data_IF_032122269156
#
_entry.id   IF_032122269156
#
_cell.length_a   1.000
_cell.length_b   1.000
_cell.length_c   1.000
_cell.angle_alpha   90.00
_cell.angle_beta   90.00
_cell.angle_gamma   90.00
#
_symmetry.space_group_name_H-M   'P 1'
#
loop_
_entity.id
_entity.type
_entity.pdbx_description
1 polymer ?
#
# COMPACT_ATOMS: atom_id res chain seq x y z
N UNK A 1 -20.28 23.01 22.44
CA UNK A 1 -18.53 23.79 21.67
C UNK A 1 -18.15 23.74 20.05
N UNK A 2 -19.14 24.89 19.27
CA UNK A 2 -18.63 24.66 17.88
C UNK A 2 -17.33 25.00 17.71
N UNK A 3 -16.75 24.89 16.57
CA UNK A 3 -15.37 25.47 16.27
C UNK A 3 -15.63 26.92 16.13
N UNK A 4 -16.55 27.56 15.64
CA UNK A 4 -16.61 29.10 15.70
C UNK A 4 -16.77 29.55 17.17
N UNK A 5 -17.50 28.73 18.13
CA UNK A 5 -17.36 29.37 19.40
C UNK A 5 -16.09 29.32 20.04
N UNK A 6 -14.94 28.31 19.55
CA UNK A 6 -13.70 27.97 19.99
C UNK A 6 -12.48 29.27 19.44
N UNK A 7 -13.27 29.76 18.46
CA UNK A 7 -12.52 30.61 17.28
C UNK A 7 -12.41 31.87 17.92
N UNK A 8 -13.89 32.23 18.36
CA UNK A 8 -14.09 33.64 18.91
C UNK A 8 -13.30 33.87 20.52
N UNK A 9 -12.69 33.13 20.86
CA UNK A 9 -11.78 32.75 22.22
C UNK A 9 -10.15 33.35 22.19
N UNK A 10 -10.04 33.64 20.54
CA UNK A 10 -8.52 33.91 20.24
C UNK A 10 -8.41 35.68 19.89
N UNK A 11 -7.52 36.34 20.51
CA UNK A 11 -7.66 38.01 20.29
C UNK A 11 -7.11 38.31 18.56
N UNK A 12 -7.63 39.16 18.15
CA UNK A 12 -8.16 39.19 16.25
C UNK A 12 -7.15 39.11 15.96
N UNK A 13 -5.86 39.40 16.39
CA UNK A 13 -4.51 39.40 15.71
C UNK A 13 -3.72 37.77 15.64
N UNK A 14 -4.12 37.06 16.36
CA UNK A 14 -3.66 35.86 16.46
C UNK A 14 -4.62 35.26 15.35
N UNK A 15 -5.99 35.00 15.50
CA UNK A 15 -7.30 34.86 14.09
C UNK A 15 -6.38 35.13 13.11
N UNK A 16 -5.59 36.12 12.48
CA UNK A 16 -5.22 37.05 11.51
C UNK A 16 -4.07 36.23 10.95
N UNK A 17 -3.41 35.59 11.86
CA UNK A 17 -1.92 35.20 12.03
C UNK A 17 -2.25 33.83 11.67
N UNK A 18 -2.54 32.95 12.16
CA UNK A 18 -3.23 31.26 12.10
C UNK A 18 -3.95 31.58 10.58
N UNK A 19 -4.80 32.33 10.19
CA UNK A 19 -5.61 32.05 8.93
C UNK A 19 -5.38 33.30 8.31
N UNK A 20 -3.99 33.61 8.01
CA UNK A 20 -3.59 34.38 6.68
C UNK A 20 -3.67 33.42 5.70
N UNK A 21 -4.61 33.88 5.04
CA UNK A 21 -4.19 33.28 2.98
C UNK A 21 -3.10 32.42 2.89
N UNK A 22 -2.17 33.23 2.56
CA UNK A 22 -0.46 32.52 2.55
C UNK A 22 -0.27 31.51 3.09
N UNK A 23 0.01 31.98 4.49
CA UNK A 23 0.35 30.67 5.58
C UNK A 23 -0.67 29.51 5.37
N UNK A 24 -1.86 29.69 5.34
CA UNK A 24 -3.03 28.52 5.08
C UNK A 24 -2.25 27.73 3.33
N UNK A 25 -2.52 28.34 2.47
CA UNK A 25 -2.01 28.05 1.52
C UNK A 25 -0.55 27.26 1.38
N UNK A 26 -0.25 27.61 2.24
CA UNK A 26 1.28 27.12 2.39
C UNK A 26 1.24 25.59 3.22
N UNK A 27 0.48 26.10 4.19
CA UNK A 27 0.45 24.55 5.15
C UNK A 27 -0.29 23.26 4.39
N UNK A 28 -1.36 23.99 3.52
CA UNK A 28 -1.79 23.12 2.71
C UNK A 28 -0.97 22.74 1.45
N UNK A 29 -0.40 23.18 1.17
CA UNK A 29 0.69 22.66 0.32
C UNK A 29 1.56 21.20 1.05
N UNK A 30 1.88 21.92 1.78
CA UNK A 30 3.02 21.24 2.83
C UNK A 30 2.00 19.76 3.15
N UNK A 31 1.01 20.06 3.58
CA UNK A 31 -0.14 18.51 3.75
C UNK A 31 -0.08 17.49 2.65
N UNK A 32 -0.44 18.28 1.32
CA UNK A 32 0.31 17.66 0.24
C UNK A 32 1.44 16.91 0.03
N UNK A 33 2.29 17.65 0.79
CA UNK A 33 4.25 17.16 -0.04
C UNK A 33 4.08 16.17 1.48
N UNK A 34 4.02 16.02 2.25
CA UNK A 34 3.89 15.07 2.89
C UNK A 34 3.21 13.61 2.17
N UNK A 35 4.47 12.69 2.06
CA UNK A 35 3.57 11.44 2.08
C UNK A 35 2.90 10.89 3.42
N UNK A 36 1.75 10.53 3.00
CA UNK A 36 0.97 10.08 3.81
C UNK A 36 1.42 8.55 4.47
N UNK A 37 2.57 8.39 5.06
CA UNK A 37 2.87 6.90 5.36
C UNK A 37 1.94 6.29 6.16
N UNK A 38 0.97 5.15 5.90
CA UNK A 38 0.48 4.68 5.99
C UNK A 38 0.94 2.96 6.59
N UNK A 39 1.51 3.55 8.26
CA UNK A 39 1.65 2.38 8.29
C UNK A 39 0.61 1.35 9.23
N UNK A 40 0.97 0.21 8.93
CA UNK A 40 0.09 -0.81 9.92
C UNK A 40 0.97 -1.82 10.48
N UNK A 41 0.96 -1.98 11.74
CA UNK A 41 2.18 -2.32 12.63
C UNK A 41 3.17 -2.41 11.96
N UNK A 42 3.91 -1.36 12.04
CA UNK A 42 5.92 -1.13 11.50
C UNK A 42 5.79 -1.50 9.86
N UNK A 43 4.86 -1.33 9.49
CA UNK A 43 4.78 -1.90 7.91
C UNK A 43 4.28 -0.51 7.48
N UNK A 44 5.12 0.22 6.40
CA UNK A 44 4.30 1.08 5.52
C UNK A 44 3.75 0.34 4.24
N UNK A 45 2.30 0.39 4.11
CA UNK A 45 1.10 -0.39 3.70
C UNK A 45 1.47 0.30 2.11
N UNK A 46 2.13 1.61 2.30
CA UNK A 46 1.95 2.06 0.73
C UNK A 46 3.66 2.25 -0.05
N UNK A 47 4.22 1.31 0.78
CA UNK A 47 5.17 0.88 -0.16
C UNK A 47 5.05 0.14 -1.10
N UNK A 48 4.02 0.09 -1.95
CA UNK A 48 3.59 -0.90 -3.43
C UNK A 48 5.17 -1.32 -4.14
N UNK A 49 6.06 -0.53 -4.23
CA UNK A 49 6.48 -1.05 -5.25
C UNK A 49 7.85 -1.97 -4.03
N UNK A 50 8.14 -2.14 -3.41
CA UNK A 50 8.67 -2.88 -2.29
C UNK A 50 8.28 -4.33 -2.19
N UNK A 51 7.26 -4.42 -2.20
CA UNK A 51 6.19 -5.22 -2.30
C UNK A 51 6.31 -5.97 -3.52
N UNK A 52 5.66 -5.71 -4.71
CA UNK A 52 6.22 -6.22 -6.06
C UNK A 52 7.17 -6.69 -6.79
N UNK A 53 8.72 -5.78 -5.81
CA UNK A 53 10.55 -6.54 -5.68
C UNK A 53 10.07 -7.75 -5.42
N UNK A 54 9.70 -7.78 -4.30
CA UNK A 54 9.56 -9.12 -3.09
C UNK A 54 8.84 -10.21 -3.87
N UNK A 55 7.85 -10.04 -4.73
CA UNK A 55 6.79 -10.64 -5.53
C UNK A 55 7.81 -11.55 -6.64
N UNK A 56 8.41 -10.61 -7.29
CA UNK A 56 8.72 -10.57 -8.41
C UNK A 56 10.41 -11.80 -8.05
N UNK A 57 11.14 -11.54 -6.74
CA UNK A 57 12.18 -12.84 -6.71
C UNK A 57 11.56 -13.95 -6.15
N UNK A 58 10.19 -14.25 -5.66
CA UNK A 58 9.81 -15.26 -5.22
C UNK A 58 8.84 -16.03 -6.20
N UNK A 59 8.38 -15.49 -7.26
CA UNK A 59 7.56 -15.83 -8.33
C UNK A 59 8.51 -16.42 -9.55
N UNK A 60 8.61 -17.71 -9.75
CA UNK A 60 9.49 -18.41 -11.04
C UNK A 60 9.14 -17.34 -12.17
N UNK A 61 9.67 -16.15 -12.67
CA UNK A 61 9.10 -15.86 -14.06
C UNK A 61 10.08 -16.49 -15.01
N UNK A 62 8.66 -17.00 -16.15
CA UNK A 62 9.59 -17.17 -17.74
C UNK A 62 10.89 -16.32 -17.48
N UNK A 63 11.85 -16.31 -17.83
CA UNK A 63 12.57 -15.54 -18.10
C UNK A 63 13.66 -15.60 -19.60
N UNK A 64 12.32 -15.21 -20.59
CA UNK A 64 12.68 -15.04 -22.13
C UNK A 64 12.10 -13.84 -22.16
N UNK A 65 12.96 -12.56 -22.47
CA UNK A 65 12.56 -11.62 -23.04
C UNK A 65 11.80 -10.41 -22.08
N UNK A 66 12.70 -9.32 -21.73
CA UNK A 66 12.27 -8.27 -21.26
C UNK A 66 12.95 -7.54 -19.91
N UNK A 67 14.40 -6.98 -20.03
CA UNK A 67 15.18 -5.85 -19.58
C UNK A 67 14.71 -5.57 -18.12
N UNK A 68 15.33 -4.66 -17.23
CA UNK A 68 15.43 -4.79 -16.34
C UNK A 68 14.03 -3.76 -15.93
N UNK A 69 13.32 -4.15 -16.16
CA UNK A 69 12.19 -3.30 -15.46
C UNK A 69 10.52 -4.14 -16.33
N UNK A 70 10.53 -5.81 -15.41
CA UNK A 70 9.50 -6.42 -15.49
C UNK A 70 7.84 -5.49 -15.12
N UNK A 71 6.90 -5.24 -15.72
CA UNK A 71 6.02 -4.64 -15.48
C UNK A 71 5.57 -4.91 -14.12
N UNK A 72 4.48 -3.83 -13.07
CA UNK A 72 4.16 -4.33 -12.13
C UNK A 72 2.94 -5.91 -12.59
N UNK A 73 2.06 -5.27 -13.25
CA UNK A 73 0.87 -5.47 -13.45
C UNK A 73 1.37 -6.99 -14.13
N UNK A 74 2.56 -7.35 -14.55
CA UNK A 74 3.06 -8.68 -15.27
C UNK A 74 3.17 -9.17 -14.09
N UNK A 75 4.12 -8.96 -13.14
CA UNK A 75 4.62 -9.61 -11.55
C UNK A 75 3.08 -10.17 -11.05
N UNK A 76 2.11 -9.13 -10.93
CA UNK A 76 1.34 -9.42 -10.19
C UNK A 76 0.01 -10.62 -10.79
N UNK A 77 0.00 -10.60 -12.34
CA UNK A 77 -0.60 -12.03 -13.15
C UNK A 77 0.51 -13.19 -13.08
N UNK A 78 1.68 -12.99 -13.13
CA UNK A 78 2.74 -14.08 -12.34
C UNK A 78 2.01 -14.69 -11.22
N UNK A 79 2.37 -13.54 -10.40
CA UNK A 79 2.20 -14.28 -8.47
C UNK A 79 0.67 -15.13 -8.78
N UNK A 80 -0.64 -14.64 -9.35
CA UNK A 80 -1.74 -15.01 -9.33
C UNK A 80 -1.94 -16.69 -9.81
N UNK A 81 -1.07 -16.73 -11.15
CA UNK A 81 -1.24 -18.02 -11.60
C UNK A 81 0.04 -19.19 -10.72
N UNK A 82 0.97 -18.44 -9.90
CA UNK A 82 1.47 -19.73 -9.30
C UNK A 82 1.07 -19.75 -8.23
N UNK A 83 0.44 -18.70 -7.42
CA UNK A 83 -0.10 -19.33 -6.01
C UNK A 83 -1.56 -20.53 -6.81
N UNK A 84 -1.88 -20.07 -8.27
CA UNK A 84 -3.22 -21.06 -8.34
C UNK A 84 -2.62 -22.87 -8.19
N UNK A 85 -1.27 -22.60 -9.03
CA UNK A 85 -0.20 -23.78 -9.48
C UNK A 85 0.02 -24.67 -8.24
N UNK A 86 0.70 -23.75 -7.04
CA UNK A 86 0.69 -24.46 -5.60
C UNK A 86 -0.35 -24.99 -4.85
N UNK A 87 -1.68 -24.21 -5.15
CA UNK A 87 -3.01 -24.64 -4.57
C UNK A 87 -3.24 -26.13 -5.05
N UNK A 88 -2.64 -25.93 -6.54
CA UNK A 88 -3.75 -27.95 -7.51
C UNK A 88 -2.57 -28.66 -6.88
N UNK A 89 -1.37 -28.25 -6.66
CA UNK A 89 -0.38 -29.19 -6.34
C UNK A 89 -0.47 -29.60 -5.00
N UNK A 90 -0.41 -28.73 -3.64
CA UNK A 90 -0.83 -29.09 -2.28
C UNK A 90 -2.46 -29.95 -2.57
N UNK A 91 -3.36 -29.93 -3.41
CA UNK A 91 -4.55 -30.44 -3.38
C UNK A 91 -3.95 -31.99 -3.35
N UNK A 92 -3.20 -31.97 -4.76
CA UNK A 92 -2.83 -33.86 -5.16
C UNK A 92 -2.01 -34.31 -4.51
N UNK A 93 -0.44 -33.19 -3.73
CA UNK A 93 -0.55 -34.21 -2.31
C UNK A 93 -1.56 -34.63 -1.58
N UNK A 94 -2.18 -33.24 -0.68
CA UNK A 94 -3.18 -34.45 -0.01
C UNK A 94 -4.34 -35.15 -0.48
N UNK A 95 -4.26 -35.52 -1.97
CA UNK A 95 -5.10 -36.80 -1.98
C UNK A 95 -3.84 -37.74 -2.01
N UNK A 96 -2.61 -37.51 -2.27
CA UNK A 96 -1.67 -38.67 -2.23
C UNK A 96 -1.09 -39.31 -0.83
N UNK A 97 -1.61 -38.07 0.22
CA UNK A 97 -1.09 -38.73 1.55
C UNK A 97 -2.74 -39.42 2.17
N UNK A 98 -3.80 -39.14 1.79
CA UNK A 98 -4.77 -39.96 2.01
C UNK A 98 -5.94 -38.67 2.85
N UNK A 99 -5.39 -37.63 2.89
CA UNK A 99 -5.96 -36.52 3.80
C UNK A 99 -7.10 -35.72 3.46
N UNK A 100 -7.87 -35.75 2.16
CA UNK A 100 -8.78 -35.18 1.91
C UNK A 100 -9.81 -36.53 1.71
N UNK A 101 -9.94 -37.09 2.94
CA UNK A 101 -10.98 -38.30 3.66
C UNK A 101 -11.16 -38.04 4.57
N UNK A 102 -11.93 -37.13 5.53
CA UNK A 102 -13.05 -36.98 6.33
C UNK A 102 -13.34 -35.73 6.16
N UNK A 103 -15.08 -36.20 5.94
CA UNK A 103 -16.46 -34.95 5.87
C UNK A 103 -16.09 -34.01 6.37
#
# INVERSE_FOLDING_TARGET
MTISERRASYPLQERLKIYDPNSMAQRLDDLQKQPRKLVLHGVNVLNKNTLVNELSVLVPSSAENGGPKCHRAKILRYTIDYIRMIQEENNQLRQQLGLLSNK
#
